data_IF_766026520424
#
_entry.id   IF_766026520424
#
_cell.length_a   1.000
_cell.length_b   1.000
_cell.length_c   1.000
_cell.angle_alpha   90.00
_cell.angle_beta   90.00
_cell.angle_gamma   90.00
#
_symmetry.space_group_name_H-M   'P 1'
#
loop_
_entity.id
_entity.type
_entity.pdbx_description
1 polymer ?
#
# COMPACT_ATOMS: atom_id res chain seq x y z
N UNK A 1 -5.21 5.26 -1.16
CA UNK A 1 -4.70 6.52 -1.76
C UNK A 1 -5.39 6.22 -2.84
N UNK A 2 -5.92 6.82 -3.79
CA UNK A 2 -6.68 6.91 -5.13
C UNK A 2 -6.04 7.06 -6.11
N UNK A 3 -5.99 5.75 -7.24
CA UNK A 3 -5.06 5.75 -8.57
C UNK A 3 -6.06 5.26 -9.76
N UNK A 4 -5.75 6.08 -11.42
CA UNK A 4 -6.13 5.53 -11.76
C UNK A 4 -5.93 4.39 -12.56
N UNK A 5 -6.79 3.43 -13.14
CA UNK A 5 -6.27 2.31 -13.81
C UNK A 5 -5.26 2.57 -14.89
N UNK A 6 -5.20 3.10 -15.59
CA UNK A 6 -3.87 3.64 -16.21
C UNK A 6 -2.40 3.44 -15.50
N UNK A 7 -2.66 4.02 -14.40
CA UNK A 7 -0.95 4.05 -13.35
C UNK A 7 -1.24 3.27 -12.45
N UNK A 8 -2.06 2.40 -12.29
CA UNK A 8 -2.18 1.07 -11.55
C UNK A 8 -1.14 0.27 -11.44
N UNK A 9 -0.49 -0.25 -12.50
CA UNK A 9 0.75 -1.54 -13.42
C UNK A 9 2.07 -0.38 -12.54
N UNK A 10 2.30 0.70 -13.10
CA UNK A 10 3.22 1.50 -12.83
C UNK A 10 3.33 1.75 -11.23
N UNK A 11 2.21 2.46 -10.59
CA UNK A 11 2.58 2.27 -9.12
C UNK A 11 2.21 1.25 -8.12
N UNK A 12 1.96 -0.17 -9.01
CA UNK A 12 2.52 -1.34 -7.72
C UNK A 12 3.69 -1.64 -8.49
N UNK A 13 4.26 -1.42 -9.42
CA UNK A 13 5.85 -1.83 -9.46
C UNK A 13 6.81 -0.73 -8.76
N UNK A 14 6.19 0.18 -8.07
CA UNK A 14 6.92 1.36 -7.60
C UNK A 14 6.89 1.11 -6.02
N UNK A 15 5.70 0.53 -5.76
CA UNK A 15 5.79 0.07 -4.34
C UNK A 15 5.88 -1.16 -3.67
N UNK A 16 6.71 -2.22 -4.84
CA UNK A 16 6.93 -3.36 -4.56
C UNK A 16 7.85 -3.47 -3.12
N UNK A 17 8.38 -2.68 -2.24
CA UNK A 17 8.79 -3.26 -1.18
C UNK A 17 7.75 -4.10 0.31
N UNK A 18 7.00 -4.38 0.10
CA UNK A 18 6.22 -4.06 1.02
C UNK A 18 5.02 -5.31 0.50
N UNK A 19 4.39 -6.23 1.36
CA UNK A 19 2.94 -6.81 1.77
C UNK A 19 1.93 -6.42 0.47
N UNK A 20 1.87 -7.49 0.21
CA UNK A 20 0.87 -7.08 -1.34
C UNK A 20 0.18 -6.47 -0.72
N UNK A 21 -0.34 -5.16 -2.36
CA UNK A 21 -0.80 -4.12 -1.22
C UNK A 21 -2.43 -4.35 -1.51
N UNK A 22 -3.24 -3.89 -0.96
CA UNK A 22 -4.93 -4.10 -1.18
C UNK A 22 -5.42 -3.01 -2.16
N UNK A 23 -6.15 -3.87 -3.26
CA UNK A 23 -6.39 -3.08 -4.53
C UNK A 23 -8.18 -3.18 -4.50
N UNK A 24 -8.92 -2.04 -4.47
CA UNK A 24 -9.78 -2.35 -4.89
C UNK A 24 -10.68 -1.27 -5.37
N UNK A 25 -11.54 -1.90 -6.30
CA UNK A 25 -12.54 -0.55 -7.59
C UNK A 25 -12.88 0.37 -6.51
N UNK A 26 -13.34 1.22 -7.07
CA UNK A 26 -13.27 2.88 -6.38
C UNK A 26 -15.27 2.55 -7.51
N UNK A 27 -16.36 3.61 -6.36
CA UNK A 27 -17.28 3.86 -7.44
C UNK A 27 -17.65 4.49 -8.72
N UNK A 28 -16.71 5.34 -8.88
CA UNK A 28 -16.07 5.84 -10.11
C UNK A 28 -15.65 5.10 -10.92
N UNK A 29 -15.67 4.53 -12.43
CA UNK A 29 -15.12 3.38 -12.83
C UNK A 29 -14.09 4.04 -13.75
N UNK A 30 -13.11 3.15 -13.36
CA UNK A 30 -11.34 3.34 -14.06
C UNK A 30 -10.80 3.74 -12.30
N UNK A 31 -11.56 3.87 -11.89
CA UNK A 31 -10.10 4.05 -10.24
C UNK A 31 -10.19 3.27 -9.37
N UNK A 32 -9.18 3.08 -8.07
CA UNK A 32 -8.85 2.01 -7.90
C UNK A 32 -8.32 2.93 -6.25
N UNK A 33 -9.01 2.06 -5.19
CA UNK A 33 -8.10 2.42 -4.15
C UNK A 33 -7.13 1.49 -3.96
N UNK A 34 -5.90 1.89 -3.47
CA UNK A 34 -4.79 1.28 -3.06
C UNK A 34 -4.30 1.73 -1.55
N UNK A 35 -4.04 0.53 -0.72
CA UNK A 35 -4.12 0.61 0.71
C UNK A 35 -3.17 -0.42 0.89
N UNK A 36 -1.66 0.13 1.65
CA UNK A 36 -0.33 -0.27 1.72
C UNK A 36 0.19 -0.21 3.08
N UNK A 37 1.03 -1.01 3.68
CA UNK A 37 1.80 -0.56 4.96
C UNK A 37 3.58 -0.49 4.41
N UNK A 38 3.97 0.67 4.58
CA UNK A 38 5.43 1.01 3.85
C UNK A 38 6.42 1.32 4.88
N UNK A 39 7.88 1.15 4.91
CA UNK A 39 8.62 1.20 6.29
C UNK A 39 8.98 2.83 6.34
N UNK A 40 8.96 3.31 7.61
CA UNK A 40 9.11 4.80 7.66
C UNK A 40 9.82 5.54 6.48
N UNK A 41 10.99 4.85 6.77
CA UNK A 41 12.31 4.72 6.31
C UNK A 41 12.41 5.15 4.41
N UNK A 42 11.26 4.74 3.86
CA UNK A 42 11.24 4.40 2.33
C UNK A 42 9.83 5.61 2.26
N UNK A 43 9.39 6.34 3.23
CA UNK A 43 8.91 7.33 2.75
C UNK A 43 9.05 8.36 2.32
N UNK A 44 10.01 9.05 2.53
CA UNK A 44 10.62 10.52 1.81
C UNK A 44 10.82 10.07 0.45
N UNK A 45 11.17 8.49 0.12
CA UNK A 45 11.51 8.14 -1.28
C UNK A 45 10.28 7.96 -2.11
N UNK A 46 9.18 7.38 -1.30
CA UNK A 46 8.30 7.48 -2.30
C UNK A 46 6.97 8.21 -2.63
N UNK A 47 7.23 9.30 -1.53
CA UNK A 47 6.25 10.30 -1.13
C UNK A 47 5.87 11.14 -2.90
N UNK A 48 7.17 11.62 -3.40
CA UNK A 48 7.60 12.26 -5.27
C UNK A 48 7.00 11.41 -6.05
N UNK A 49 6.91 9.92 -5.58
CA UNK A 49 6.69 9.11 -7.42
C UNK A 49 4.94 9.18 -7.09
N UNK A 50 4.54 8.68 -5.74
CA UNK A 50 3.09 8.10 -5.44
C UNK A 50 2.52 9.65 -5.51
N UNK A 51 2.69 10.65 -5.33
CA UNK A 51 2.44 12.37 -6.10
C UNK A 51 1.89 12.71 -7.24
N UNK A 52 2.91 11.67 -8.39
CA UNK A 52 2.87 11.67 -9.83
C UNK A 52 1.37 10.88 -10.12
N UNK A 53 1.33 9.62 -9.17
CA UNK A 53 0.68 8.50 -10.01
C UNK A 53 -0.45 8.28 -9.49
N UNK A 54 -1.07 9.00 -7.97
CA UNK A 54 -1.95 9.12 -7.19
C UNK A 54 -2.31 10.30 -7.05
N UNK A 55 -3.86 9.70 -6.33
CA UNK A 55 -4.79 11.26 -5.64
C UNK A 55 -4.99 10.75 -3.94
N UNK A 56 -5.18 11.53 -3.40
CA UNK A 56 -5.48 11.66 -1.83
C UNK A 56 -5.21 10.66 -0.84
N UNK A 57 -3.21 11.01 -0.55
CA UNK A 57 -2.68 10.14 -0.48
C UNK A 57 -3.36 10.24 1.66
N UNK A 58 -4.05 9.28 1.83
CA UNK A 58 -3.93 9.26 3.68
C UNK A 58 -3.07 8.48 3.90
N UNK A 59 -2.03 9.01 5.47
CA UNK A 59 -1.13 8.40 5.89
C UNK A 59 -1.13 8.12 7.67
N UNK A 60 -1.15 7.11 7.87
CA UNK A 60 -1.27 6.65 9.42
C UNK A 60 -0.25 5.90 9.87
N UNK A 61 0.35 6.63 10.89
CA UNK A 61 1.07 5.36 11.56
C UNK A 61 0.15 4.65 12.47
N UNK A 62 0.42 3.13 12.56
CA UNK A 62 0.00 2.41 13.08
C UNK A 62 0.57 2.11 14.56
N UNK A 63 -0.22 2.08 15.48
CA UNK A 63 -0.01 1.60 16.58
C UNK A 63 0.90 0.38 17.19
N UNK A 64 0.55 -0.31 15.83
CA UNK A 64 0.64 -2.20 16.30
C UNK A 64 0.63 -2.53 15.12
N UNK A 65 1.44 -3.82 14.41
CA UNK A 65 1.17 -4.55 13.39
C UNK A 65 1.70 -6.02 13.97
N UNK A 66 1.10 -6.73 13.59
CA UNK A 66 0.81 -8.32 14.01
C UNK A 66 0.88 -9.24 13.32
N UNK A 67 1.84 -10.03 12.74
CA UNK A 67 2.37 -10.86 11.71
C UNK A 67 1.75 -12.39 12.23
N UNK A 68 0.62 -12.34 12.43
CA UNK A 68 -0.33 -13.71 12.74
C UNK A 68 0.08 -15.12 12.25
N UNK A 69 0.72 -14.94 10.90
CA UNK A 69 1.36 -16.19 10.09
C UNK A 69 1.92 -16.36 10.96
N UNK A 70 3.09 -15.73 11.42
CA UNK A 70 4.28 -16.12 12.60
C UNK A 70 4.02 -16.49 13.83
N UNK A 71 3.03 -16.09 14.12
CA UNK A 71 2.62 -16.50 15.71
C UNK A 71 2.04 -17.84 15.73
N UNK A 72 1.34 -18.96 14.68
CA UNK A 72 0.79 -19.75 14.78
C UNK A 72 2.23 -20.60 14.66
N UNK A 73 3.34 -20.54 14.03
CA UNK A 73 4.68 -21.52 14.35
C UNK A 73 4.91 -21.58 15.81
N UNK A 74 4.68 -20.77 16.67
CA UNK A 74 5.05 -21.13 18.29
C UNK A 74 4.00 -22.05 18.55
N UNK A 75 3.35 -21.86 18.18
CA UNK A 75 1.54 -22.76 19.06
C UNK A 75 1.91 -23.99 18.66
N UNK A 76 2.37 -24.30 17.60
CA UNK A 76 2.75 -25.86 17.16
C UNK A 76 4.29 -26.94 17.44
N UNK A 77 5.10 -25.74 18.52
CA UNK A 77 6.42 -26.60 18.91
C UNK A 77 6.08 -26.73 19.87
#
# INVERSE_FOLDING_TARGET
MNVKEKNLKKLLTEITSLKRPTVSPLSEKGWYGVNTVIPKSEFHKLVPKLRKLAQGLVVHEPRQILELEEIKRDEEN
#
